data_IF_517659529902
#
_entry.id   IF_517659529902
#
_cell.length_a   1.000
_cell.length_b   1.000
_cell.length_c   1.000
_cell.angle_alpha   90.00
_cell.angle_beta   90.00
_cell.angle_gamma   90.00
#
_symmetry.space_group_name_H-M   'P 1'
#
loop_
_entity.id
_entity.type
_entity.pdbx_description
1 polymer ?
#
# COMPACT_ATOMS: atom_id res chain seq x y z
N UNK A 1 -7.99 -5.88 7.41
CA UNK A 1 -7.91 -5.08 6.04
C UNK A 1 -7.20 -5.69 5.14
N UNK A 2 -7.24 -6.06 3.99
CA UNK A 2 -6.75 -6.67 3.07
C UNK A 2 -5.76 -6.14 2.01
N UNK A 3 -4.88 -6.14 1.52
CA UNK A 3 -4.32 -5.52 0.84
C UNK A 3 -4.60 -5.51 -1.03
N UNK A 4 -5.28 -6.40 -1.12
CA UNK A 4 -5.93 -6.57 -2.57
C UNK A 4 -7.35 -6.33 -2.90
N UNK A 5 -7.76 -6.13 -1.56
CA UNK A 5 -9.35 -5.69 -1.57
C UNK A 5 -9.68 -4.20 -1.31
N UNK A 6 -10.30 -3.69 -0.16
CA UNK A 6 -10.39 -2.60 0.57
C UNK A 6 -9.19 -1.73 -0.12
N UNK A 7 -8.00 -2.35 0.62
CA UNK A 7 -7.00 -0.92 0.68
C UNK A 7 -6.62 -0.94 -0.93
N UNK A 8 -6.30 -1.49 -1.73
CA UNK A 8 -5.96 -1.62 -3.35
C UNK A 8 -6.97 -0.83 -3.99
N UNK A 9 -8.48 -1.48 -3.56
CA UNK A 9 -9.25 0.15 -4.05
C UNK A 9 -9.13 1.73 -3.38
N UNK A 10 -9.11 1.59 -2.38
CA UNK A 10 -9.18 2.68 -2.08
C UNK A 10 -7.81 3.44 -2.49
N UNK A 11 -6.96 3.17 -2.24
CA UNK A 11 -5.47 3.78 -3.08
C UNK A 11 -5.41 4.43 -4.56
N UNK A 12 -6.07 3.20 -5.46
CA UNK A 12 -6.40 3.60 -7.06
C UNK A 12 -7.43 4.71 -7.17
N UNK A 13 -8.24 4.42 -6.29
CA UNK A 13 -9.46 5.34 -6.41
C UNK A 13 -9.15 6.92 -5.86
N UNK A 14 -8.32 7.00 -4.39
CA UNK A 14 -7.62 8.19 -3.97
C UNK A 14 -6.95 9.32 -5.37
N UNK A 15 -5.89 7.89 -5.93
CA UNK A 15 -5.12 8.41 -7.25
C UNK A 15 -6.21 8.99 -8.37
N UNK A 16 -7.27 8.36 -8.68
CA UNK A 16 -8.06 8.85 -9.53
C UNK A 16 -8.76 10.24 -9.14
N UNK A 17 -8.85 10.68 -7.94
CA UNK A 17 -9.19 11.95 -7.24
C UNK A 17 -8.22 13.08 -6.85
N UNK A 18 -7.23 12.48 -7.33
CA UNK A 18 -6.05 13.63 -7.54
C UNK A 18 -5.54 13.66 -5.94
N UNK A 19 -5.53 13.01 -5.31
CA UNK A 19 -4.99 12.67 -3.73
C UNK A 19 -3.55 12.12 -3.77
N UNK A 20 -2.36 12.84 -2.94
CA UNK A 20 -1.52 12.08 -2.73
C UNK A 20 -1.20 11.63 -2.22
N UNK A 21 -0.63 9.77 -2.26
CA UNK A 21 -1.13 8.73 -1.49
C UNK A 21 -0.06 8.42 -0.84
N UNK A 22 0.58 8.69 0.29
CA UNK A 22 1.81 7.70 0.91
C UNK A 22 1.61 6.63 1.69
N UNK A 23 1.74 5.39 1.84
CA UNK A 23 1.76 4.06 1.96
C UNK A 23 2.39 3.63 2.68
N UNK A 24 2.81 3.62 4.00
CA UNK A 24 3.56 3.23 5.01
C UNK A 24 4.28 1.71 4.92
N UNK A 25 5.05 1.55 5.09
CA UNK A 25 5.76 -0.18 4.68
C UNK A 25 4.69 -0.60 6.06
N UNK A 26 4.85 -2.03 6.33
CA UNK A 26 3.94 -2.52 7.10
C UNK A 26 2.79 -2.18 7.95
N UNK A 27 2.17 -1.45 7.35
CA UNK A 27 0.84 -0.59 7.71
C UNK A 27 -0.53 -1.36 6.92
N UNK A 28 -0.31 -2.34 6.39
CA UNK A 28 -1.63 -3.31 5.52
C UNK A 28 -1.11 -4.76 5.93
N UNK A 29 -2.37 -5.33 5.60
CA UNK A 29 -2.11 -7.03 5.80
C UNK A 29 -3.17 -7.83 5.12
N UNK A 30 -2.75 -8.60 4.96
CA UNK A 30 -3.90 -9.49 4.12
C UNK A 30 -3.93 -11.14 4.70
N UNK A 31 -4.45 -12.11 3.95
CA UNK A 31 -4.75 -13.80 4.36
C UNK A 31 -4.02 -14.54 3.19
N UNK A 32 -3.66 -15.65 3.31
CA UNK A 32 -3.32 -16.30 2.48
C UNK A 32 -4.59 -16.34 1.15
N UNK A 33 -5.15 -16.46 -0.70
CA UNK A 33 -5.68 -16.56 -1.17
C UNK A 33 -5.42 -17.51 -2.08
N UNK A 34 -5.99 -19.07 -1.58
CA UNK A 34 -6.02 -20.44 -2.51
C UNK A 34 -4.08 -20.50 -2.53
N UNK A 35 -3.55 -19.97 -3.94
CA UNK A 35 -2.61 -20.83 -3.88
C UNK A 35 -1.79 -19.27 -4.18
N UNK A 36 -1.94 -18.45 -3.49
CA UNK A 36 -0.87 -17.29 -3.15
C UNK A 36 -0.50 -17.20 -1.74
N UNK A 37 0.39 -16.92 -1.32
CA UNK A 37 0.84 -16.75 -0.32
C UNK A 37 0.43 -14.79 0.27
N UNK A 38 -0.08 -14.51 1.43
CA UNK A 38 -0.45 -13.62 2.05
C UNK A 38 0.83 -12.41 2.23
N UNK A 39 2.23 -13.09 2.51
CA UNK A 39 3.63 -12.32 2.13
C UNK A 39 3.87 -11.81 0.74
N UNK A 40 3.12 -12.73 -0.23
CA UNK A 40 3.50 -12.60 -1.41
C UNK A 40 2.67 -11.71 -1.82
N UNK A 41 1.29 -11.82 -1.87
CA UNK A 41 0.31 -10.39 -2.20
C UNK A 41 0.60 -9.22 -1.48
N UNK A 42 1.05 -8.76 -0.45
CA UNK A 42 1.58 -7.82 0.46
C UNK A 42 3.19 -7.38 -0.16
N UNK A 43 3.65 -7.86 -0.71
CA UNK A 43 4.88 -7.67 -1.33
C UNK A 43 4.83 -6.80 -3.09
N UNK A 44 3.89 -8.16 -3.49
CA UNK A 44 3.57 -7.35 -5.02
C UNK A 44 2.21 -6.12 -5.01
N UNK A 45 1.37 -6.15 -4.19
CA UNK A 45 0.63 -4.91 -4.02
C UNK A 45 1.45 -3.64 -3.88
N UNK A 46 2.35 -3.82 -2.55
CA UNK A 46 2.61 -3.06 -1.89
C UNK A 46 3.84 -2.50 -2.85
N UNK A 47 4.98 -3.31 -3.58
CA UNK A 47 6.41 -2.79 -4.14
C UNK A 47 6.20 -3.17 -5.68
N UNK A 48 5.29 -3.16 -6.28
CA UNK A 48 4.69 -4.14 -7.61
C UNK A 48 3.94 -2.96 -8.12
N UNK A 49 2.94 -2.89 -7.38
CA UNK A 49 1.57 -2.23 -8.17
C UNK A 49 1.39 -0.73 -7.65
N UNK A 50 1.65 -0.49 -6.14
CA UNK A 50 1.49 0.79 -5.79
C UNK A 50 2.36 1.95 -6.25
N UNK A 51 3.44 1.53 -5.46
CA UNK A 51 5.32 2.05 -5.16
C UNK A 51 5.25 3.29 -6.88
N UNK A 52 4.78 4.33 -6.86
CA UNK A 52 5.56 4.69 -7.85
C UNK A 52 4.44 4.76 -8.88
N UNK A 53 2.95 4.06 -9.04
CA UNK A 53 2.22 4.58 -10.01
C UNK A 53 0.81 4.93 -9.02
N UNK A 54 0.43 4.32 -7.70
CA UNK A 54 -0.52 5.09 -7.07
C UNK A 54 -0.43 6.05 -5.77
N UNK A 55 0.76 5.86 -5.73
CA UNK A 55 1.26 6.25 -4.24
C UNK A 55 2.44 6.49 -4.51
N UNK A 56 3.51 6.79 -3.02
CA UNK A 56 5.12 6.30 -2.27
C UNK A 56 4.63 5.37 -1.58
N UNK A 57 5.34 4.43 -1.64
CA UNK A 57 5.61 3.26 -0.68
C UNK A 57 7.39 3.50 -0.25
N UNK A 58 7.18 3.97 1.24
CA UNK A 58 8.26 4.17 2.31
C UNK A 58 8.30 3.60 3.34
N UNK A 59 9.63 3.65 4.26
CA UNK A 59 9.60 2.84 5.36
C UNK A 59 8.82 3.91 6.33
N UNK A 60 8.37 3.44 7.85
CA UNK A 60 7.54 3.89 8.99
C UNK A 60 8.02 5.36 9.44
N UNK A 61 9.28 4.83 9.72
CA UNK A 61 10.13 6.05 9.80
C UNK A 61 10.40 6.97 9.12
N UNK A 62 10.74 6.77 7.69
CA UNK A 62 10.49 7.94 6.94
C UNK A 62 8.78 8.64 6.85
N UNK A 63 8.04 8.29 6.31
CA UNK A 63 6.44 8.96 7.12
C UNK A 63 6.16 9.81 7.98
N UNK A 64 7.02 9.09 8.97
CA UNK A 64 6.87 9.88 10.61
C UNK A 64 7.40 11.00 10.63
N UNK A 65 9.36 11.00 10.06
CA UNK A 65 9.13 12.09 9.90
C UNK A 65 9.10 13.06 8.90
N UNK A 66 8.45 12.55 7.52
CA UNK A 66 8.08 13.66 6.77
C UNK A 66 6.06 14.14 7.27
N UNK A 67 5.69 13.37 8.16
CA UNK A 67 4.35 14.29 9.43
C UNK A 67 4.90 15.06 9.84
N UNK A 68 5.99 15.59 10.57
CA UNK A 68 6.25 15.87 12.11
C UNK A 68 7.14 17.27 11.49
N UNK A 69 7.81 17.33 10.34
CA UNK A 69 8.14 18.29 9.73
C UNK A 69 7.57 19.24 9.02
#
# INVERSE_FOLDING_TARGET
>A
MQTEYCFDTTCKIAFEYGYKVIIPEKTNTTFNNGNILAKDLYEYYNFKIFNGRFGVVEGIDNTIERLIN
#
